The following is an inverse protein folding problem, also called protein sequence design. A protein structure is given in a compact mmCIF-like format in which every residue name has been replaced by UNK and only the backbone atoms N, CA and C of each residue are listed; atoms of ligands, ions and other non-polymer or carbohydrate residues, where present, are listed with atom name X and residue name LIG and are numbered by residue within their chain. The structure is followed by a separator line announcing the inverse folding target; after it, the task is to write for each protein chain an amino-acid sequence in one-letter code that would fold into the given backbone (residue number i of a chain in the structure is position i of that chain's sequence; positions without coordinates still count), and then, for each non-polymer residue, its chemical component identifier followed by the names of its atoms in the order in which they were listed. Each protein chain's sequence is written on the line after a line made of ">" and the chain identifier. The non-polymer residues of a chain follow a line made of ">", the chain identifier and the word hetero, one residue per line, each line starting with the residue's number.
data_IF_588778898719
#
_entry.id   IF_588778898719
#
_cell.length_a   1.000
_cell.length_b   1.000
_cell.length_c   1.000
_cell.angle_alpha   90.00
_cell.angle_beta   90.00
_cell.angle_gamma   90.00
#
_symmetry.space_group_name_H-M   'P 1'
#
loop_
_entity.id
_entity.type
_entity.pdbx_description
1 polymer ?
#
# COMPACT_ATOMS: atom_id res chain seq x y z
N UNK A 1 -6.03 4.34 -17.33
CA UNK A 1 -4.91 3.41 -16.83
C UNK A 1 -5.36 3.11 -15.63
N UNK A 2 -5.06 1.46 -15.33
CA UNK A 2 -5.77 0.69 -13.99
C UNK A 2 -4.69 0.95 -12.64
N UNK A 3 -5.17 0.39 -11.95
CA UNK A 3 -4.62 0.87 -10.06
C UNK A 3 -3.69 -0.46 -10.28
N UNK A 4 -2.22 0.15 -9.84
CA UNK A 4 -1.12 -1.08 -9.97
C UNK A 4 -0.47 -1.06 -8.03
N UNK A 5 0.11 -1.64 -7.75
CA UNK A 5 0.37 -1.63 -6.73
C UNK A 5 2.04 -2.15 -6.16
N UNK A 6 2.58 -1.38 -5.26
CA UNK A 6 3.84 -1.58 -5.12
C UNK A 6 4.23 -1.78 -3.32
N UNK A 7 5.06 -2.96 -3.22
CA UNK A 7 5.29 -3.11 -1.66
C UNK A 7 7.02 -2.35 -1.51
N UNK A 8 7.04 -1.51 -0.49
CA UNK A 8 8.41 -0.83 -0.56
C UNK A 8 8.94 -0.63 0.34
N UNK A 9 9.74 -1.15 0.91
CA UNK A 9 10.65 -0.67 2.19
C UNK A 9 10.92 0.84 3.00
N UNK A 10 9.97 1.08 3.40
CA UNK A 10 9.59 2.34 3.74
C UNK A 10 10.60 2.75 5.27
N UNK A 11 11.61 3.77 5.65
CA UNK A 11 12.04 3.92 6.88
C UNK A 11 11.48 4.31 7.56
N UNK A 12 11.85 4.24 8.92
CA UNK A 12 11.11 4.54 10.18
C UNK A 12 11.46 6.27 10.14
N UNK A 13 12.43 6.66 9.51
CA UNK A 13 12.22 8.43 9.51
C UNK A 13 11.13 8.96 8.08
N UNK A 14 10.75 8.45 7.11
CA UNK A 14 9.98 8.68 6.18
C UNK A 14 8.86 8.06 6.70
N UNK A 15 8.35 7.24 7.49
CA UNK A 15 7.35 6.21 7.97
C UNK A 15 6.67 7.20 9.20
N UNK A 16 7.47 8.38 9.94
CA UNK A 16 6.73 9.12 11.09
C UNK A 16 6.32 10.49 10.09
N UNK A 17 7.22 10.88 8.99
CA UNK A 17 6.96 11.95 7.63
C UNK A 17 5.53 11.74 7.39
N UNK A 18 5.15 9.97 6.63
CA UNK A 18 3.75 9.80 6.22
C UNK A 18 2.56 10.21 7.34
N UNK A 19 3.13 10.08 8.61
CA UNK A 19 2.19 9.66 9.67
C UNK A 19 1.59 11.18 10.20
N UNK A 20 2.52 12.22 9.82
CA UNK A 20 2.46 13.70 9.94
C UNK A 20 1.46 14.29 8.83
N UNK A 21 1.68 13.70 7.84
CA UNK A 21 0.70 14.30 6.70
C UNK A 21 -1.16 14.36 7.41
N UNK A 22 -1.90 15.05 7.15
CA UNK A 22 -3.17 15.31 7.59
C UNK A 22 -4.13 14.57 6.27
N UNK A 23 -5.56 14.44 6.67
CA UNK A 23 -6.26 14.13 5.32
C UNK A 23 -6.70 14.94 4.69
N UNK A 24 -6.22 16.65 4.90
CA UNK A 24 -6.62 17.39 3.73
C UNK A 24 -4.97 18.11 3.09
N UNK A 25 -4.08 17.40 2.74
CA UNK A 25 -2.47 17.45 2.66
C UNK A 25 -2.52 16.72 1.35
N UNK A 26 -3.24 17.52 0.08
CA UNK A 26 -2.50 16.85 -1.01
C UNK A 26 -1.17 16.77 -1.86
N UNK A 27 -0.39 17.33 -1.16
CA UNK A 27 0.55 17.11 -1.19
C UNK A 27 1.46 15.86 -0.63
N UNK A 28 0.48 14.56 0.01
CA UNK A 28 0.94 13.31 0.22
C UNK A 28 1.04 12.72 -0.72
N UNK A 29 0.26 13.33 -2.21
CA UNK A 29 0.77 12.11 -3.37
C UNK A 29 1.58 12.18 -4.24
N UNK A 30 2.06 13.38 -4.17
CA UNK A 30 3.39 14.23 -4.16
C UNK A 30 4.82 13.43 -4.18
N UNK A 31 4.45 13.67 -2.84
CA UNK A 31 5.78 13.18 -1.59
C UNK A 31 5.72 11.69 -1.89
N UNK A 32 4.69 11.06 -2.36
CA UNK A 32 4.87 9.37 -1.94
C UNK A 32 5.10 9.23 -3.35
N UNK A 33 4.56 9.84 -4.88
CA UNK A 33 5.15 9.73 -5.61
C UNK A 33 7.00 9.69 -6.27
N UNK A 34 7.12 10.48 -5.50
CA UNK A 34 8.47 10.78 -5.18
C UNK A 34 9.33 9.99 -5.06
N UNK A 35 8.95 9.43 -3.95
CA UNK A 35 9.66 8.15 -3.18
C UNK A 35 9.29 6.63 -3.52
N UNK A 36 8.27 6.91 -4.62
CA UNK A 36 8.12 5.54 -5.50
C UNK A 36 9.62 5.78 -6.89
N UNK A 37 9.69 6.88 -7.10
CA UNK A 37 10.95 6.98 -8.00
C UNK A 37 12.23 6.68 -7.61
N UNK A 38 12.31 6.99 -6.47
CA UNK A 38 13.75 7.10 -5.26
C UNK A 38 13.93 5.31 -4.66
N UNK A 39 12.67 4.78 -4.71
CA UNK A 39 12.95 3.25 -4.18
C UNK A 39 14.29 2.50 -4.39
N UNK A 40 14.86 2.13 -3.57
CA UNK A 40 15.90 1.08 -3.91
C UNK A 40 15.24 -0.43 -3.83
N UNK A 41 14.61 -0.91 -3.05
CA UNK A 41 13.83 -1.94 -2.48
C UNK A 41 12.03 -2.12 -3.14
N UNK A 42 11.90 -2.11 -3.93
CA UNK A 42 10.62 -2.10 -4.49
C UNK A 42 9.84 -3.79 -4.95
N UNK A 43 8.72 -4.12 -4.90
CA UNK A 43 8.34 -5.12 -5.16
C UNK A 43 6.76 -4.20 -6.27
N UNK A 44 7.53 -4.46 -7.57
CA UNK A 44 5.74 -3.95 -8.37
C UNK A 44 5.51 -5.04 -9.01
N UNK A 45 3.89 -5.13 -8.72
CA UNK A 45 2.87 -7.29 -9.34
C UNK A 45 2.23 -6.09 -10.62
N UNK A 46 2.51 -4.92 -10.84
CA UNK A 46 1.45 -4.27 -11.78
C UNK A 46 0.29 -3.95 -10.97
N UNK A 47 -1.14 -5.35 -12.06
CA UNK A 47 -2.34 -5.39 -11.64
C UNK A 47 -2.32 -6.55 -11.08
N UNK A 48 -1.39 -7.65 -10.39
CA UNK A 48 -1.29 -8.94 -10.00
C UNK A 48 -2.17 -8.95 -8.50
N UNK A 49 -1.86 -7.63 -7.59
CA UNK A 49 -2.27 -7.61 -6.28
C UNK A 49 -3.23 -8.39 -5.78
N UNK A 50 -4.27 -7.89 -6.52
CA UNK A 50 -5.66 -8.62 -6.00
C UNK A 50 -5.68 -10.38 -6.82
N UNK A 51 -5.05 -10.73 -7.51
CA UNK A 51 -5.27 -11.93 -8.09
C UNK A 51 -4.26 -12.50 -6.98
N UNK A 52 -2.94 -12.00 -6.56
CA UNK A 52 -2.17 -12.25 -5.47
C UNK A 52 -3.16 -12.83 -4.51
N UNK A 53 -3.93 -11.85 -3.58
CA UNK A 53 -5.00 -12.12 -2.43
C UNK A 53 -5.50 -13.34 -2.89
N UNK A 54 -6.50 -13.32 -4.05
CA UNK A 54 -7.20 -14.22 -4.44
C UNK A 54 -7.16 -15.78 -3.99
N UNK A 55 -5.39 -15.83 -4.73
CA UNK A 55 -4.54 -17.30 -4.71
C UNK A 55 -4.74 -17.61 -3.26
N UNK A 56 -4.26 -16.43 -2.55
CA UNK A 56 -3.89 -16.73 -1.17
C UNK A 56 -5.08 -16.97 -0.15
N UNK A 57 -6.23 -16.38 -0.71
CA UNK A 57 -7.18 -16.03 0.33
C UNK A 57 -8.85 -16.59 -0.15
N UNK A 58 -8.74 -16.60 -1.22
CA UNK A 58 -10.29 -16.83 -1.76
C UNK A 58 -10.98 -15.81 -1.88
N UNK A 59 -10.79 -14.58 -1.68
CA UNK A 59 -11.40 -13.12 -1.43
C UNK A 59 -10.90 -12.51 -2.29
N UNK A 60 -11.18 -11.17 -3.08
CA UNK A 60 -10.89 -10.39 -3.53
C UNK A 60 -9.98 -9.67 -2.30
N UNK A 61 -8.96 -8.07 -2.55
CA UNK A 61 -8.79 -7.10 -2.01
C UNK A 61 -9.42 -6.32 -1.23
N UNK A 62 -10.57 -5.87 -1.57
CA UNK A 62 -11.94 -5.19 -1.28
C UNK A 62 -12.86 -5.57 -0.05
N UNK A 63 -12.71 -7.01 0.05
CA UNK A 63 -12.91 -7.60 1.76
C UNK A 63 -11.63 -8.68 2.31
N UNK A 64 -11.06 -7.67 2.47
CA UNK A 64 -9.54 -8.35 3.28
C UNK A 64 -10.07 -8.72 4.72
N UNK A 65 -9.36 -9.94 4.88
CA UNK A 65 -9.78 -10.99 6.08
C UNK A 65 -8.96 -10.03 7.27
N UNK A 66 -9.62 -9.62 8.50
CA UNK A 66 -8.96 -9.20 9.43
C UNK A 66 -8.41 -10.47 10.40
N UNK A 67 -6.92 -10.17 10.78
CA UNK A 67 -6.34 -10.96 11.50
C UNK A 67 -6.01 -12.48 10.86
N UNK A 68 -6.27 -12.75 9.43
CA UNK A 68 -5.33 -13.38 8.44
C UNK A 68 -4.21 -13.08 7.88
N UNK A 69 -2.64 -14.08 8.85
CA UNK A 69 -1.75 -13.48 7.82
C UNK A 69 -1.53 -13.82 6.57
N UNK A 70 -2.17 -14.86 6.19
CA UNK A 70 -2.25 -14.38 4.20
C UNK A 70 -2.71 -13.19 3.46
N UNK A 71 -3.76 -12.86 4.36
CA UNK A 71 -4.43 -11.62 3.67
C UNK A 71 -3.27 -10.64 4.21
N UNK A 72 -3.23 -10.34 5.70
CA UNK A 72 -2.17 -9.27 6.01
C UNK A 72 -0.89 -9.30 5.55
N UNK A 73 -0.33 -10.34 4.79
CA UNK A 73 0.77 -10.33 4.05
C UNK A 73 0.50 -9.82 2.60
N UNK A 74 -0.61 -9.15 2.20
CA UNK A 74 -0.91 -8.89 0.56
C UNK A 74 -1.53 -7.56 0.84
N UNK A 75 -2.24 -6.80 2.22
CA UNK A 75 -2.94 -5.53 2.19
C UNK A 75 -2.34 -5.03 3.39
N UNK A 76 -1.16 -5.55 4.50
CA UNK A 76 -0.92 -4.57 5.25
C UNK A 76 -1.65 -5.12 6.89
N UNK A 77 -1.15 -5.22 8.12
CA UNK A 77 -1.41 -5.11 8.94
C UNK A 77 -2.16 -3.93 9.79
N UNK A 78 -2.10 -2.50 8.69
CA UNK A 78 -2.42 -1.79 9.70
C UNK A 78 -2.29 -0.59 7.96
N UNK A 79 -3.46 -0.16 7.96
CA UNK A 79 -4.44 0.66 7.00
C UNK A 79 -3.72 2.07 7.59
N UNK A 80 -3.42 2.65 7.35
CA UNK A 80 -2.98 4.19 6.66
C UNK A 80 -4.74 4.43 6.19
N UNK A 81 -4.90 5.49 7.20
CA UNK A 81 -6.50 6.40 6.53
C UNK A 81 -6.20 7.27 5.51
N UNK A 82 -5.75 6.97 4.61
CA UNK A 82 -5.83 7.95 3.68
C UNK A 82 -7.08 7.71 2.46
N UNK A 83 -7.58 8.82 2.19
CA UNK A 83 -8.61 9.34 1.77
C UNK A 83 -9.47 8.21 0.47
N UNK A 84 -10.08 7.89 1.21
CA UNK A 84 -11.42 7.24 0.00
C UNK A 84 -11.39 7.72 -1.37
N UNK A 85 -10.72 6.77 -2.36
CA UNK A 85 -10.67 7.38 -3.98
C UNK A 85 -12.10 6.77 -4.55
#
# INVERSE_FOLDING_TARGET
>A
MGMRANYQYLSNENLRELKSFNEENDEIFEVLEDWNEEAKILLDLDKMWDALHFVLTGVDTLEPIENNPLSEAVVGVSYAKMVQI
#
